data_IF_006501015628
#
_entry.id   IF_006501015628
#
_cell.length_a   1.000
_cell.length_b   1.000
_cell.length_c   1.000
_cell.angle_alpha   90.00
_cell.angle_beta   90.00
_cell.angle_gamma   90.00
#
_symmetry.space_group_name_H-M   'P 1'
#
loop_
_entity.id
_entity.type
_entity.pdbx_description
1 polymer ?
#
# COMPACT_ATOMS: atom_id res chain seq x y z
N UNK A 1 -12.72 44.60 -13.95
CA UNK A 1 -12.08 43.46 -14.79
C UNK A 1 -10.97 42.61 -13.98
N UNK A 2 -10.38 43.17 -13.03
CA UNK A 2 -9.37 42.67 -11.54
C UNK A 2 -10.25 41.09 -11.02
N UNK A 3 -11.80 41.58 -10.67
CA UNK A 3 -12.63 40.33 -10.00
C UNK A 3 -12.48 39.20 -11.10
N UNK A 4 -13.00 39.55 -12.45
CA UNK A 4 -13.34 38.66 -13.02
C UNK A 4 -12.18 37.36 -13.23
N UNK A 5 -10.68 38.25 -13.35
CA UNK A 5 -9.20 36.88 -13.56
C UNK A 5 -9.43 36.56 -11.78
N UNK A 6 -9.76 37.24 -10.55
CA UNK A 6 -9.65 36.77 -10.06
C UNK A 6 -10.73 35.71 -9.34
N UNK A 7 -11.69 35.97 -10.30
CA UNK A 7 -12.97 34.63 -9.55
C UNK A 7 -12.57 33.70 -10.64
N UNK A 8 -11.92 33.51 -11.70
CA UNK A 8 -11.35 32.42 -12.95
C UNK A 8 -10.36 31.57 -12.28
N UNK A 9 -9.82 32.35 -11.18
CA UNK A 9 -8.47 32.16 -10.67
C UNK A 9 -9.10 31.24 -9.34
N UNK A 10 -9.79 31.87 -8.31
CA UNK A 10 -10.19 31.40 -7.32
C UNK A 10 -11.19 29.87 -7.88
N UNK A 11 -11.93 30.12 -8.82
CA UNK A 11 -12.57 28.73 -8.97
C UNK A 11 -11.09 27.35 -9.53
N UNK A 12 -10.47 27.83 -10.20
CA UNK A 12 -9.50 27.06 -10.55
C UNK A 12 -8.55 26.38 -9.17
N UNK A 13 -8.67 27.13 -8.16
CA UNK A 13 -7.73 26.93 -6.92
C UNK A 13 -8.69 26.32 -6.44
N UNK A 14 -10.23 26.45 -5.96
CA UNK A 14 -10.75 25.55 -5.35
C UNK A 14 -10.94 23.92 -5.90
N UNK A 15 -10.65 23.83 -7.55
CA UNK A 15 -10.91 22.88 -8.00
C UNK A 15 -9.91 21.91 -7.77
N UNK A 16 -8.49 22.51 -7.62
CA UNK A 16 -6.91 22.11 -7.38
C UNK A 16 -7.18 21.72 -5.88
N UNK A 17 -7.73 22.28 -5.34
CA UNK A 17 -7.94 22.11 -3.68
C UNK A 17 -8.73 20.59 -3.88
N UNK A 18 -9.31 20.69 -3.71
CA UNK A 18 -10.76 19.49 -3.53
C UNK A 18 -10.12 18.28 -3.75
N UNK A 19 -9.64 18.46 -5.45
CA UNK A 19 -8.95 17.21 -6.52
C UNK A 19 -7.76 16.70 -5.75
N UNK A 20 -7.01 17.79 -4.97
CA UNK A 20 -5.83 17.22 -4.19
C UNK A 20 -5.98 16.60 -2.94
N UNK A 21 -6.96 17.10 -2.11
CA UNK A 21 -7.62 16.72 -0.99
C UNK A 21 -8.05 15.26 -1.30
N UNK A 22 -8.87 14.58 -2.54
CA UNK A 22 -9.12 13.29 -3.47
C UNK A 22 -7.87 12.39 -3.21
N UNK A 23 -6.88 13.29 -3.81
CA UNK A 23 -5.65 12.19 -4.44
C UNK A 23 -4.73 12.31 -3.15
N UNK A 24 -5.16 13.46 -2.40
CA UNK A 24 -4.41 12.13 -0.51
C UNK A 24 -5.11 11.65 -0.06
N UNK A 25 -6.63 11.69 0.03
CA UNK A 25 -7.43 10.82 0.55
C UNK A 25 -7.41 9.42 -0.27
N UNK A 26 -7.18 9.05 -1.12
CA UNK A 26 -7.09 7.90 -2.22
C UNK A 26 -5.45 7.46 -1.48
N UNK A 27 -4.72 8.46 -1.78
CA UNK A 27 -3.39 8.05 -1.16
C UNK A 27 -3.31 7.41 0.73
N UNK A 28 -3.90 7.66 1.05
CA UNK A 28 -3.44 7.73 2.56
C UNK A 28 -4.56 6.65 3.05
N UNK A 29 -5.43 6.34 2.21
CA UNK A 29 -6.58 5.33 2.33
C UNK A 29 -5.56 3.47 2.41
N UNK A 30 -4.76 4.10 1.02
CA UNK A 30 -3.81 2.94 0.36
C UNK A 30 -3.09 2.65 0.84
N UNK A 31 -2.18 3.57 1.37
CA UNK A 31 -0.74 3.73 1.92
C UNK A 31 -0.45 2.62 2.98
N UNK A 32 -1.58 2.16 3.47
CA UNK A 32 -1.62 0.91 4.11
C UNK A 32 -1.34 -0.17 3.94
N UNK A 33 -1.63 -0.34 3.14
CA UNK A 33 -2.13 -2.09 2.56
C UNK A 33 -0.58 -1.67 1.42
N UNK A 34 0.08 -0.66 1.14
CA UNK A 34 1.74 -0.79 0.61
C UNK A 34 2.60 -1.11 1.52
N UNK A 35 2.25 -0.42 2.90
CA UNK A 35 3.63 -0.66 3.77
C UNK A 35 2.93 -2.40 4.29
N UNK A 36 1.99 -2.83 4.72
CA UNK A 36 2.08 -4.24 4.94
C UNK A 36 2.07 -5.15 3.63
N UNK A 37 1.62 -5.11 2.71
CA UNK A 37 2.23 -5.97 1.64
C UNK A 37 3.92 -5.73 1.28
N UNK A 38 4.71 -4.77 1.36
CA UNK A 38 6.20 -4.59 1.31
C UNK A 38 6.91 -4.95 2.35
N UNK A 39 6.17 -5.44 3.48
CA UNK A 39 7.42 -5.75 5.07
C UNK A 39 6.23 -7.21 5.20
N UNK A 40 5.20 -7.43 4.27
CA UNK A 40 5.24 -9.14 4.38
C UNK A 40 6.37 -9.91 3.69
N UNK A 41 6.87 -8.91 2.24
CA UNK A 41 7.59 -9.52 1.84
C UNK A 41 8.82 -9.78 2.59
N UNK A 42 9.51 -9.27 4.19
CA UNK A 42 10.55 -9.64 4.76
C UNK A 42 10.32 -10.87 5.39
N UNK A 43 9.27 -11.70 5.42
CA UNK A 43 8.97 -13.08 5.90
C UNK A 43 9.53 -14.13 4.94
N UNK A 44 10.01 -13.05 3.65
CA UNK A 44 10.63 -14.51 2.79
C UNK A 44 12.09 -14.63 3.32
N UNK A 45 12.73 -13.58 4.27
CA UNK A 45 14.00 -14.35 4.97
C UNK A 45 14.07 -15.07 5.86
N UNK A 46 12.80 -15.33 6.78
CA UNK A 46 12.86 -16.81 7.47
C UNK A 46 12.43 -17.88 6.50
N UNK A 47 11.56 -17.88 5.41
CA UNK A 47 11.24 -19.13 4.67
C UNK A 47 12.77 -19.73 3.82
N UNK A 48 13.44 -19.21 3.72
CA UNK A 48 14.43 -19.06 2.79
C UNK A 48 15.60 -19.05 3.69
N UNK A 49 15.69 -18.82 4.44
CA UNK A 49 17.08 -19.28 5.65
C UNK A 49 15.95 -21.28 6.41
N UNK A 50 15.43 -21.43 6.38
CA UNK A 50 14.60 -22.57 6.91
C UNK A 50 14.37 -23.49 5.65
N UNK A 51 15.13 -23.36 4.71
CA UNK A 51 14.63 -23.90 3.68
C UNK A 51 13.45 -24.61 3.48
N UNK A 52 12.14 -23.96 3.66
CA UNK A 52 10.89 -24.41 3.48
C UNK A 52 10.30 -23.98 2.03
N UNK A 53 9.77 -24.72 1.63
CA UNK A 53 8.40 -24.65 0.52
C UNK A 53 7.71 -23.99 0.98
N UNK A 54 7.43 -22.88 0.20
CA UNK A 54 5.89 -23.01 0.38
C UNK A 54 4.78 -23.04 -0.65
N UNK A 55 3.86 -23.19 -0.97
CA UNK A 55 2.69 -23.05 -1.65
C UNK A 55 2.78 -22.41 -3.03
N UNK A 56 2.33 -22.10 -3.85
CA UNK A 56 2.13 -21.21 -4.85
C UNK A 56 1.15 -20.53 -4.92
N UNK A 57 0.19 -20.68 -3.71
CA UNK A 57 -0.90 -19.98 -3.35
C UNK A 57 -0.36 -18.56 -2.48
N UNK A 58 0.87 -18.92 -1.89
CA UNK A 58 1.69 -17.53 -0.94
C UNK A 58 1.88 -16.79 -2.06
N UNK A 59 2.56 -17.03 -3.32
CA UNK A 59 2.80 -16.14 -4.41
C UNK A 59 1.74 -15.48 -5.09
N UNK A 60 0.50 -16.21 -5.66
CA UNK A 60 -0.34 -15.70 -5.86
C UNK A 60 -1.07 -15.08 -5.17
N UNK A 61 -1.36 -14.79 -3.62
CA UNK A 61 -1.68 -13.97 -2.85
C UNK A 61 -0.45 -12.16 -3.16
N UNK A 62 0.81 -12.26 -3.39
CA UNK A 62 1.65 -11.64 -3.78
C UNK A 62 1.46 -10.66 -4.79
N UNK A 63 0.82 -11.52 -5.72
CA UNK A 63 0.62 -10.90 -7.15
C UNK A 63 -0.21 -10.02 -7.20
N UNK A 64 -1.55 -10.69 -6.46
CA UNK A 64 -2.98 -9.90 -6.27
C UNK A 64 -2.86 -8.81 -5.70
N UNK A 65 -2.08 -8.66 -4.63
CA UNK A 65 -1.50 -7.75 -4.02
C UNK A 65 -0.79 -6.47 -4.64
N UNK A 66 -0.02 -7.10 -5.39
CA UNK A 66 0.60 -6.20 -6.43
C UNK A 66 0.14 -5.43 -7.82
N UNK A 67 -1.16 -6.48 -8.15
CA UNK A 67 -1.63 -6.26 -9.03
C UNK A 67 -2.66 -5.05 -8.52
N UNK A 68 -3.30 -5.17 -7.59
CA UNK A 68 -4.11 -3.75 -7.18
C UNK A 68 -3.40 -2.77 -6.91
N UNK A 69 -1.86 -2.89 -6.24
CA UNK A 69 -1.02 -1.44 -6.13
C UNK A 69 -0.96 -0.71 -7.73
N UNK A 70 -0.41 -1.89 -8.91
CA UNK A 70 -0.05 -1.45 -9.99
C UNK A 70 -1.86 -1.00 -10.31
N UNK A 71 -2.69 -1.04 -10.21
CA UNK A 71 -4.28 -0.23 -10.84
C UNK A 71 -4.40 0.87 -10.02
N UNK A 72 -4.00 0.93 -8.37
CA UNK A 72 -4.06 1.96 -8.04
C UNK A 72 -3.43 2.93 -8.48
N UNK A 73 -1.88 2.80 -8.67
CA UNK A 73 -1.16 3.83 -8.90
C UNK A 73 -1.14 4.22 -10.12
N UNK A 74 -1.90 3.42 -11.48
CA UNK A 74 -2.38 3.77 -12.86
C UNK A 74 -3.58 4.61 -12.98
N UNK A 75 -4.67 4.46 -11.70
CA UNK A 75 -5.80 5.48 -11.30
C UNK A 75 -5.41 6.51 -11.42
N UNK A 76 -3.86 6.88 -10.47
CA UNK A 76 -3.66 8.16 -9.74
C UNK A 76 -3.23 8.95 -11.24
N UNK A 77 -2.38 8.19 -11.68
CA UNK A 77 -1.43 8.91 -12.84
C UNK A 77 -2.73 9.20 -13.86
N UNK A 78 -4.02 8.61 -14.47
CA UNK A 78 -4.75 8.87 -15.34
C UNK A 78 -5.70 10.18 -14.81
N UNK A 79 -5.84 10.47 -13.26
CA UNK A 79 -6.81 11.23 -12.98
C UNK A 79 -5.30 12.65 -13.17
N UNK A 80 -4.41 12.67 -12.49
CA UNK A 80 -3.55 13.32 -12.84
C UNK A 80 -2.86 13.70 -13.58
N UNK A 81 -2.66 12.86 -14.86
CA UNK A 81 -2.19 13.62 -16.03
C UNK A 81 -3.54 13.96 -16.90
N UNK A 82 -4.85 13.63 -16.52
CA UNK A 82 -5.83 14.37 -17.66
C UNK A 82 -6.65 15.57 -16.69
N UNK A 83 -6.07 15.93 -15.51
CA UNK A 83 -6.09 17.05 -14.99
C UNK A 83 -5.14 18.45 -15.18
N UNK A 84 -4.07 17.62 -15.48
CA UNK A 84 -2.47 18.45 -16.11
C UNK A 84 -2.87 18.98 -17.52
N UNK A 85 -4.39 18.00 -18.13
CA UNK A 85 -4.19 18.50 -19.36
C UNK A 85 -5.06 19.86 -19.23
N UNK A 86 -6.03 19.14 -18.65
CA UNK A 86 -7.37 20.40 -18.06
C UNK A 86 -6.59 21.62 -17.68
N UNK A 87 -5.57 22.02 -17.19
CA UNK A 87 -5.54 23.16 -16.76
C UNK A 87 -4.62 23.57 -17.71
N UNK A 88 -3.74 22.71 -18.30
CA UNK A 88 -2.85 23.60 -19.84
C UNK A 88 -3.86 23.95 -20.61
N UNK A 89 -4.98 23.41 -20.70
CA UNK A 89 -5.93 23.63 -21.81
C UNK A 89 -7.25 25.18 -21.23
N UNK A 90 -6.93 25.09 -20.24
CA UNK A 90 -7.59 26.20 -20.00
C UNK A 90 -6.59 27.68 -19.22
N UNK A 91 -5.31 27.54 -19.02
CA UNK A 91 -4.55 28.31 -19.17
C UNK A 91 -3.71 28.72 -20.71
N UNK A 92 -4.18 28.15 -21.71
CA UNK A 92 -4.36 28.63 -23.01
C UNK A 92 -5.59 29.36 -23.25
N UNK A 93 -6.30 29.09 -22.98
CA UNK A 93 -7.69 29.86 -23.41
C UNK A 93 -7.30 31.43 -22.38
N UNK A 94 -6.93 31.11 -21.26
CA UNK A 94 -7.17 32.22 -20.39
C UNK A 94 -6.16 33.02 -21.00
N UNK A 95 -4.94 33.03 -21.59
CA UNK A 95 -3.80 33.31 -22.11
C UNK A 95 -4.30 34.36 -23.39
N UNK A 96 -4.87 33.43 -23.99
CA UNK A 96 -5.22 33.73 -25.79
C UNK A 96 -6.52 35.27 -25.63
N UNK A 97 -7.68 35.06 -24.57
CA UNK A 97 -8.87 35.67 -24.14
C UNK A 97 -8.66 37.04 -23.45
N UNK A 98 -7.16 36.68 -22.95
CA UNK A 98 -6.65 37.93 -21.93
C UNK A 98 -5.62 39.05 -22.30
N UNK A 99 -4.93 38.08 -23.06
CA UNK A 99 -3.67 38.48 -24.17
C UNK A 99 -3.47 40.20 -24.42
N UNK A 100 -4.90 41.06 -24.91
CA UNK A 100 -4.83 42.19 -25.35
C UNK A 100 -4.52 42.85 -24.29
N UNK A 101 -5.31 42.18 -23.29
CA UNK A 101 -5.87 43.60 -21.77
C UNK A 101 -4.06 43.33 -20.89
N UNK A 102 -3.65 41.85 -20.93
CA UNK A 102 -2.28 41.74 -19.67
C UNK A 102 -0.96 42.13 -20.16
N UNK A 103 -0.79 42.23 -21.67
CA UNK A 103 0.28 42.96 -22.29
C UNK A 103 1.06 43.74 -22.01
N UNK A 104 -0.40 44.83 -21.70
CA UNK A 104 0.25 45.78 -21.27
C UNK A 104 0.02 46.68 -19.80
N UNK A 105 -0.01 45.47 -18.83
CA UNK A 105 0.15 45.93 -17.24
C UNK A 105 0.90 44.63 -16.55
N UNK A 106 2.29 45.15 -16.02
CA UNK A 106 3.43 43.79 -15.42
C UNK A 106 2.81 43.42 -14.29
N UNK A 107 1.81 43.74 -13.70
CA UNK A 107 1.01 43.31 -12.26
C UNK A 107 -0.04 42.28 -12.73
N UNK A 108 -0.55 42.94 -13.68
CA UNK A 108 -1.58 41.75 -13.97
C UNK A 108 -1.14 40.14 -14.59
N UNK A 109 0.33 40.85 -15.38
CA UNK A 109 1.12 39.50 -16.06
C UNK A 109 1.67 38.88 -14.93
N UNK A 110 2.47 39.70 -13.56
CA UNK A 110 2.94 38.67 -12.90
C UNK A 110 1.84 37.55 -12.06
N UNK A 111 0.63 38.52 -12.08
CA UNK A 111 -0.27 37.79 -11.20
C UNK A 111 -0.75 36.49 -11.62
N UNK A 112 -1.09 36.47 -12.98
CA UNK A 112 -1.62 35.62 -14.27
C UNK A 112 -0.47 34.55 -14.06
N UNK A 113 0.76 34.96 -14.07
CA UNK A 113 1.65 33.44 -14.13
C UNK A 113 2.48 33.43 -12.37
N UNK A 114 2.28 34.18 -11.22
CA UNK A 114 2.27 33.33 -10.30
C UNK A 114 0.98 32.89 -9.40
N UNK A 115 -0.01 32.84 -10.39
CA UNK A 115 -1.33 31.92 -10.08
C UNK A 115 -0.98 30.54 -11.08
N UNK A 116 -0.49 30.63 -12.17
CA UNK A 116 0.02 29.46 -12.57
C UNK A 116 0.87 28.52 -11.51
N UNK A 117 1.92 29.63 -11.16
CA UNK A 117 3.37 28.91 -10.58
C UNK A 117 2.77 27.76 -8.82
N UNK A 118 1.52 28.87 -8.54
CA UNK A 118 1.02 28.14 -7.25
C UNK A 118 0.38 26.77 -7.13
N UNK A 119 -0.20 27.00 -8.77
CA UNK A 119 -0.77 25.51 -8.85
C UNK A 119 0.48 24.21 -9.21
N UNK A 120 1.85 24.28 -9.43
CA UNK A 120 3.09 23.30 -9.40
C UNK A 120 3.05 22.99 -8.21
N UNK A 121 3.18 23.87 -7.14
CA UNK A 121 3.60 23.43 -5.27
C UNK A 121 2.18 22.03 -5.01
N UNK A 122 1.50 22.12 -5.76
CA UNK A 122 0.42 21.33 -5.61
C UNK A 122 0.99 19.73 -5.95
N UNK A 123 2.03 19.57 -6.87
CA UNK A 123 2.30 18.38 -7.05
C UNK A 123 3.39 17.24 -6.00
N UNK A 124 3.03 18.35 -4.66
CA UNK A 124 3.50 16.66 -3.36
C UNK A 124 3.73 15.30 -3.54
N UNK A 125 2.02 15.32 -3.97
CA UNK A 125 1.74 13.38 -4.20
C UNK A 125 2.79 12.73 -4.76
N UNK A 126 2.96 13.36 -5.98
CA UNK A 126 4.12 12.59 -7.27
C UNK A 126 5.10 12.87 -6.72
N UNK A 127 5.84 13.76 -6.08
CA UNK A 127 7.44 13.85 -5.83
C UNK A 127 7.34 12.25 -4.99
N UNK A 128 6.53 11.75 -4.27
CA UNK A 128 6.52 10.79 -3.55
C UNK A 128 6.55 9.14 -4.83
N UNK A 129 5.90 9.39 -5.98
CA UNK A 129 5.42 8.22 -6.50
C UNK A 129 6.81 7.42 -7.13
N UNK A 130 7.47 8.21 -7.95
CA UNK A 130 8.93 7.40 -8.18
C UNK A 130 9.48 6.85 -6.92
N UNK A 131 9.81 6.48 -6.10
CA UNK A 131 10.38 6.33 -4.85
C UNK A 131 9.65 4.93 -4.63
N UNK A 132 8.22 5.27 -4.62
CA UNK A 132 7.08 4.07 -4.52
C UNK A 132 7.20 3.29 -5.70
N UNK A 133 7.19 3.69 -6.80
CA UNK A 133 7.60 3.10 -7.87
C UNK A 133 9.42 1.63 -7.89
N UNK A 134 10.30 2.19 -7.48
CA UNK A 134 11.30 1.84 -7.57
C UNK A 134 11.07 0.76 -6.03
N UNK A 135 10.55 0.89 -4.97
CA UNK A 135 10.05 0.12 -4.05
C UNK A 135 9.39 -1.35 -4.50
N UNK A 136 8.54 -0.87 -5.23
CA UNK A 136 7.60 -1.86 -6.33
C UNK A 136 8.30 -3.15 -6.88
N UNK A 137 9.24 -2.10 -7.87
CA UNK A 137 9.87 -3.13 -8.91
C UNK A 137 10.87 -3.77 -8.39
N UNK A 138 11.79 -3.23 -7.29
CA UNK A 138 12.76 -4.28 -6.27
C UNK A 138 11.52 -5.24 -5.73
N UNK A 139 10.04 -5.39 -5.06
CA UNK A 139 9.67 -6.11 -4.32
C UNK A 139 9.25 -7.45 -5.43
N UNK A 140 8.95 -7.08 -6.37
CA UNK A 140 8.61 -7.91 -7.45
C UNK A 140 9.58 -8.67 -7.88
N UNK A 141 11.16 -8.04 -8.28
CA UNK A 141 11.91 -8.75 -8.29
C UNK A 141 12.63 -9.64 -6.94
N UNK A 142 11.98 -9.28 -5.87
CA UNK A 142 12.61 -10.26 -5.10
C UNK A 142 11.82 -11.46 -4.50
N UNK A 143 10.22 -11.45 -5.09
CA UNK A 143 9.13 -12.46 -5.01
C UNK A 143 9.68 -12.83 -6.45
N UNK A 144 10.24 -12.86 -7.70
CA UNK A 144 10.41 -13.91 -8.52
C UNK A 144 11.67 -14.60 -8.18
N UNK A 145 12.95 -13.67 -7.34
CA UNK A 145 13.60 -14.58 -6.84
C UNK A 145 13.64 -15.11 -6.20
N UNK A 146 12.51 -15.21 -4.94
CA UNK A 146 11.95 -15.88 -4.11
C UNK A 146 11.31 -17.40 -4.06
N UNK A 147 10.19 -17.09 -5.76
CA UNK A 147 9.35 -18.52 -6.40
C UNK A 147 10.76 -19.15 -6.76
N UNK A 148 12.06 -18.51 -7.54
CA UNK A 148 13.17 -19.33 -8.29
C UNK A 148 13.15 -20.18 -7.09
N UNK A 149 14.03 -19.65 -6.17
CA UNK A 149 14.98 -20.27 -5.20
C UNK A 149 13.54 -21.40 -4.14
N UNK A 150 12.64 -21.10 -3.96
CA UNK A 150 11.74 -22.16 -3.08
C UNK A 150 11.06 -23.20 -4.20
N UNK A 151 11.33 -23.02 -5.63
CA UNK A 151 11.60 -24.22 -6.32
C UNK A 151 12.40 -25.33 -6.38
N UNK A 152 13.50 -24.52 -5.86
CA UNK A 152 15.26 -25.45 -6.13
C UNK A 152 15.24 -25.95 -3.72
N UNK A 153 14.82 -25.62 -3.06
CA UNK A 153 14.69 -25.88 -2.16
C UNK A 153 14.68 -28.07 -2.23
N UNK A 154 15.84 -28.02 -1.68
CA UNK A 154 15.63 -29.77 -0.40
C UNK A 154 14.53 -29.40 0.83
N UNK A 155 13.75 -30.18 0.67
CA UNK A 155 12.77 -29.75 1.95
C UNK A 155 13.22 -29.95 3.24
N UNK A 156 13.34 -28.92 4.08
CA UNK A 156 13.47 -29.76 5.52
C UNK A 156 12.17 -30.16 6.45
N UNK A 157 12.59 -31.41 6.99
CA UNK A 157 11.34 -31.65 8.03
C UNK A 157 10.88 -30.49 10.03
N UNK A 158 9.72 -30.01 9.50
CA UNK A 158 9.84 -28.81 10.38
C UNK A 158 9.31 -29.69 11.86
N UNK A 159 10.53 -29.72 12.68
CA UNK A 159 10.30 -30.62 14.26
C UNK A 159 9.84 -29.19 15.29
N UNK A 160 8.34 -29.68 15.66
CA UNK A 160 7.73 -28.46 16.74
C UNK A 160 7.99 -29.33 18.04
N UNK A 161 8.42 -28.47 18.55
CA UNK A 161 8.96 -29.33 20.28
C UNK A 161 8.19 -29.09 21.17
N UNK A 162 7.50 -28.29 20.97
CA UNK A 162 6.05 -28.19 22.12
C UNK A 162 4.54 -28.19 21.28
N UNK A 163 4.30 -29.37 21.03
CA UNK A 163 2.80 -29.75 20.22
C UNK A 163 1.86 -29.33 21.11
N UNK A 164 1.64 -29.10 22.22
CA UNK A 164 0.52 -28.57 22.95
C UNK A 164 -0.27 -27.08 23.03
N UNK A 165 1.33 -26.33 23.06
CA UNK A 165 0.94 -24.50 22.43
C UNK A 165 1.06 -24.45 20.70
N UNK A 166 1.28 -25.24 20.02
CA UNK A 166 0.78 -25.11 18.85
C UNK A 166 -0.47 -25.66 18.43
N UNK A 167 -1.48 -26.31 19.07
CA UNK A 167 -2.60 -26.74 19.02
C UNK A 167 -3.26 -25.19 19.24
N UNK A 168 -2.71 -24.85 20.74
CA UNK A 168 -3.11 -23.53 21.16
C UNK A 168 -3.59 -22.42 20.33
N UNK A 169 -2.20 -21.90 19.99
CA UNK A 169 -1.88 -20.85 19.17
C UNK A 169 -2.51 -21.48 17.74
N UNK A 170 -2.96 -22.55 16.91
CA UNK A 170 -3.95 -22.90 16.06
C UNK A 170 -5.49 -22.74 15.92
N UNK A 171 -5.65 -22.61 17.81
CA UNK A 171 -6.96 -22.77 17.81
C UNK A 171 -7.42 -20.93 18.33
N UNK A 172 -5.99 -20.26 18.17
CA UNK A 172 -6.70 -19.30 18.88
C UNK A 172 -6.75 -18.07 17.68
N UNK A 173 -5.94 -18.96 16.41
CA UNK A 173 -6.14 -18.09 15.13
C UNK A 173 -7.61 -18.78 14.45
N UNK A 174 -7.64 -20.05 14.33
CA UNK A 174 -8.89 -20.13 14.00
C UNK A 174 -10.18 -20.46 14.01
N UNK A 175 -10.49 -20.02 15.64
CA UNK A 175 -11.71 -19.91 16.27
C UNK A 175 -11.61 -18.94 17.16
N UNK A 176 -10.89 -17.79 18.00
CA UNK A 176 -11.18 -16.63 18.33
C UNK A 176 -10.56 -15.71 17.45
N UNK A 177 -11.31 -14.12 18.23
CA UNK A 177 -11.33 -13.30 17.94
C UNK A 177 -9.96 -13.03 18.03
N UNK A 178 -9.00 -12.49 16.96
CA UNK A 178 -7.45 -12.53 17.34
C UNK A 178 -7.21 -10.85 17.16
N UNK A 179 -6.34 -10.16 17.82
CA UNK A 179 -5.52 -8.97 17.85
C UNK A 179 -4.18 -9.38 17.42
N UNK A 180 -4.46 -8.63 16.19
CA UNK A 180 -3.00 -8.39 14.99
C UNK A 180 -2.24 -7.51 15.17
N UNK A 181 -1.27 -7.43 15.85
CA UNK A 181 -0.34 -6.58 16.15
C UNK A 181 0.87 -6.56 14.92
N UNK A 182 1.04 -5.48 14.25
CA UNK A 182 2.28 -4.92 13.55
C UNK A 182 2.87 -4.21 14.11
N UNK A 183 4.51 -4.51 14.30
CA UNK A 183 5.21 -3.05 14.30
C UNK A 183 6.20 -3.09 13.46
N UNK A 184 6.64 -1.81 12.46
CA UNK A 184 7.27 -1.43 11.78
C UNK A 184 8.31 -0.48 12.28
N UNK A 185 9.78 -0.30 12.26
CA UNK A 185 10.40 1.18 11.63
C UNK A 185 11.06 1.74 10.85
N UNK A 186 10.37 2.72 10.87
CA UNK A 186 10.68 3.96 9.77
C UNK A 186 11.38 5.40 10.14
N UNK A 187 12.34 5.52 9.79
CA UNK A 187 13.21 6.72 10.14
C UNK A 187 12.99 6.86 11.71
N UNK A 188 13.52 5.63 12.14
CA UNK A 188 13.96 5.79 13.90
C UNK A 188 12.58 5.98 14.55
N UNK A 189 11.12 5.99 13.87
CA UNK A 189 10.21 5.53 14.33
C UNK A 189 9.47 4.53 14.47
N UNK A 190 9.01 3.45 15.30
CA UNK A 190 8.41 2.38 15.64
C UNK A 190 7.00 3.02 15.43
N UNK A 191 6.48 2.38 14.47
CA UNK A 191 5.36 2.45 13.76
C UNK A 191 4.08 1.32 14.19
N UNK A 192 3.24 0.98 15.05
CA UNK A 192 2.39 -0.15 15.51
C UNK A 192 1.21 0.15 15.08
N UNK A 193 0.96 -1.18 14.34
CA UNK A 193 -0.78 -1.31 13.19
C UNK A 193 -1.44 -2.37 14.35
N UNK A 194 -2.72 -1.95 14.76
CA UNK A 194 -3.18 -2.95 15.49
C UNK A 194 -4.45 -3.29 14.79
N UNK A 195 -4.66 -4.36 14.11
CA UNK A 195 -6.12 -4.94 13.51
C UNK A 195 -6.75 -5.64 14.23
N UNK A 196 -8.28 -5.13 14.44
CA UNK A 196 -8.81 -5.79 15.22
C UNK A 196 -9.70 -6.77 14.40
N UNK A 197 -9.64 -8.20 14.75
CA UNK A 197 -10.37 -9.12 13.75
C UNK A 197 -11.78 -9.06 14.42
N UNK A 198 -12.82 -7.98 14.92
CA UNK A 198 -14.00 -7.92 15.40
C UNK A 198 -15.28 -8.49 15.11
N UNK A 199 -15.31 -8.56 13.55
CA UNK A 199 -16.53 -8.41 13.01
C UNK A 199 -16.88 -9.63 12.21
N UNK A 200 -16.50 -10.74 12.92
CA UNK A 200 -17.18 -12.49 13.24
C UNK A 200 -16.19 -13.24 14.17
N UNK A 201 -17.41 -13.90 15.10
CA UNK A 201 -16.36 -14.97 15.97
C UNK A 201 -15.59 -16.10 15.21
N UNK A 202 -15.24 -15.98 14.22
CA UNK A 202 -14.02 -16.87 13.54
C UNK A 202 -14.08 -15.90 12.05
N UNK A 203 -12.78 -14.87 12.49
CA UNK A 203 -12.44 -13.99 10.96
C UNK A 203 -11.78 -14.58 9.87
N UNK A 204 -11.35 -16.57 9.98
CA UNK A 204 -11.28 -17.08 9.16
C UNK A 204 -12.15 -18.23 7.93
N UNK A 205 -13.55 -17.99 8.58
CA UNK A 205 -14.38 -18.55 7.58
C UNK A 205 -15.29 -18.03 7.01
N UNK A 206 -15.47 -18.36 6.27
CA UNK A 206 -16.34 -18.19 4.98
C UNK A 206 -17.68 -19.08 4.63
N UNK A 207 -18.98 -19.10 4.99
CA UNK A 207 -19.92 -19.77 5.22
C UNK A 207 -19.86 -21.21 6.03
N UNK A 208 -19.06 -21.20 7.32
CA UNK A 208 -19.15 -22.55 8.00
C UNK A 208 -17.61 -22.72 7.92
N UNK A 209 -17.04 -22.68 6.63
CA UNK A 209 -15.95 -23.36 5.53
C UNK A 209 -14.19 -22.49 6.16
N UNK A 210 -13.35 -23.49 6.09
CA UNK A 210 -12.06 -22.31 6.20
C UNK A 210 -11.43 -21.90 5.42
N UNK A 211 -11.41 -20.59 5.19
CA UNK A 211 -10.90 -20.08 3.83
C UNK A 211 -9.46 -19.85 3.84
N UNK A 212 -8.63 -21.01 3.51
CA UNK A 212 -7.55 -20.72 3.03
C UNK A 212 -6.78 -19.98 2.56
N UNK A 213 -7.63 -18.73 2.41
CA UNK A 213 -6.58 -17.60 1.36
C UNK A 213 -6.37 -16.59 2.14
N UNK A 214 -7.42 -16.78 3.04
CA UNK A 214 -7.51 -15.26 4.09
C UNK A 214 -6.43 -16.24 5.08
N UNK A 215 -6.12 -17.02 5.95
CA UNK A 215 -5.20 -17.70 6.80
C UNK A 215 -4.24 -17.20 6.04
N UNK A 216 -3.46 -17.65 5.11
CA UNK A 216 -2.53 -17.90 4.33
C UNK A 216 -1.89 -16.54 4.26
N UNK A 217 -2.66 -15.69 3.98
CA UNK A 217 -2.56 -14.24 3.66
C UNK A 217 -2.16 -13.64 5.20
N UNK A 218 -2.99 -14.04 6.43
CA UNK A 218 -2.52 -13.27 7.00
C UNK A 218 -1.31 -13.81 8.06
N UNK A 219 -0.78 -15.28 7.59
CA UNK A 219 0.14 -15.79 8.32
C UNK A 219 1.62 -15.05 8.01
N UNK A 220 1.48 -15.36 6.47
CA UNK A 220 2.91 -14.51 5.66
C UNK A 220 2.86 -13.21 6.52
N UNK A 221 3.76 -12.36 7.13
CA UNK A 221 4.28 -11.44 8.32
C UNK A 221 5.56 -11.57 8.60
N UNK A 222 5.83 -10.69 8.84
CA UNK A 222 7.14 -10.47 9.93
C UNK A 222 7.32 -10.78 11.00
N UNK A 223 7.30 -11.90 11.47
CA UNK A 223 7.68 -12.42 12.85
C UNK A 223 8.31 -12.44 13.33
N UNK A 224 9.25 -11.18 13.39
CA UNK A 224 9.93 -10.85 14.67
C UNK A 224 8.94 -9.32 15.15
N UNK A 225 7.99 -9.01 14.33
CA UNK A 225 7.80 -7.60 14.26
C UNK A 225 6.19 -7.70 14.74
N UNK A 226 5.50 -9.24 14.94
CA UNK A 226 4.01 -9.56 14.87
C UNK A 226 3.92 -10.00 16.02
N UNK A 227 2.77 -9.65 16.62
CA UNK A 227 1.99 -10.34 17.69
C UNK A 227 0.65 -10.33 17.77
N UNK A 228 -0.03 -11.74 17.94
CA UNK A 228 -1.12 -12.15 18.18
C UNK A 228 -1.66 -11.68 19.79
N UNK A 229 -2.35 -11.56 20.02
CA UNK A 229 -3.21 -11.19 21.46
C UNK A 229 -2.14 -10.70 22.23
N UNK A 230 -1.19 -9.93 22.16
CA UNK A 230 0.31 -9.37 22.27
C UNK A 230 0.76 -9.93 22.94
N UNK A 231 0.87 -11.31 22.32
CA UNK A 231 1.65 -12.49 22.60
C UNK A 231 3.02 -12.80 21.37
N UNK A 232 4.53 -12.80 21.27
CA UNK A 232 4.79 -13.38 20.14
C UNK A 232 4.89 -14.99 20.37
N UNK A 233 4.82 -15.28 19.57
CA UNK A 233 4.83 -16.79 18.84
C UNK A 233 5.80 -17.72 18.36
N UNK A 234 6.61 -18.72 18.46
CA UNK A 234 7.78 -18.60 17.83
C UNK A 234 7.65 -19.05 16.39
N UNK A 235 8.29 -18.60 15.17
CA UNK A 235 8.30 -18.67 13.68
C UNK A 235 7.54 -20.09 13.42
N UNK A 236 8.28 -21.33 14.17
CA UNK A 236 8.21 -22.61 13.44
C UNK A 236 6.47 -22.93 13.20
N UNK A 237 5.49 -21.99 14.89
CA UNK A 237 4.19 -22.03 14.83
C UNK A 237 3.51 -21.80 13.42
N UNK A 238 3.61 -20.67 12.84
CA UNK A 238 3.33 -19.91 11.70
C UNK A 238 3.44 -20.63 10.43
N UNK A 239 4.87 -21.26 10.44
CA UNK A 239 5.43 -22.00 9.46
C UNK A 239 4.58 -23.54 9.33
N UNK A 240 4.35 -24.47 9.98
CA UNK A 240 3.43 -25.38 10.14
C UNK A 240 2.40 -25.54 9.88
N UNK A 241 1.40 -24.10 10.45
CA UNK A 241 0.23 -23.78 10.44
C UNK A 241 0.20 -23.11 8.34
N UNK A 242 1.24 -23.20 7.94
CA UNK A 242 1.08 -22.50 6.92
C UNK A 242 1.10 -23.67 5.97
N UNK A 243 1.99 -24.93 6.40
CA UNK A 243 2.10 -25.82 6.09
C UNK A 243 0.99 -26.99 5.53
N UNK A 244 0.31 -26.96 7.04
CA UNK A 244 -1.08 -27.62 6.76
C UNK A 244 -2.53 -27.02 5.77
N UNK A 245 -2.57 -25.86 5.94
CA UNK A 245 -3.49 -24.91 4.74
C UNK A 245 -3.25 -24.99 3.20
N UNK A 246 -1.85 -25.26 3.05
CA UNK A 246 -1.58 -24.74 1.79
C UNK A 246 -1.14 -26.28 1.45
#
# INVERSE_FOLDING_TARGET
>A
MTNYILYSALGIFILNLGLNSIIEILFFINYKYFYIGFSKLNAKQYFVENSIRVNSLVFQIFEKLFKKFRNIFISIIVVFSSLLFVCFAYAIVITIKFWPIIKNNLLDYLLMYGLIFVDFIFFAPIYYMPSLLRKWSNSKLILKNWKEINNNFQEKDLEIENVAEYEKFKNLILYKEVIFEYSYEKNNIKQTFVKWFMQNKRPFLDNGNIDKNKIIEFLICDYQNTKLDYVSYPFSFYLKLIKEFS
#
